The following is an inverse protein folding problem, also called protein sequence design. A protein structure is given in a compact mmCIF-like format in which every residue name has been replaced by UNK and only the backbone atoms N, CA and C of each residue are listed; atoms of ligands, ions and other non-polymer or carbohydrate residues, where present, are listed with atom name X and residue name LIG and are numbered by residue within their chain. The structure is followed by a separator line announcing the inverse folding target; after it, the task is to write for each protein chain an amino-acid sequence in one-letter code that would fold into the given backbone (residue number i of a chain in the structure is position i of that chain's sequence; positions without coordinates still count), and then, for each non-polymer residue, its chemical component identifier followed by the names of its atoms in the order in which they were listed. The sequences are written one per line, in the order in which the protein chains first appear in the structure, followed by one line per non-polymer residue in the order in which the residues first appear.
data_IF_163938066331
#
_entry.id   IF_163938066331
#
_cell.length_a   1.000
_cell.length_b   1.000
_cell.length_c   1.000
_cell.angle_alpha   90.00
_cell.angle_beta   90.00
_cell.angle_gamma   90.00
#
_symmetry.space_group_name_H-M   'P 1'
#
loop_
_entity.id
_entity.type
_entity.pdbx_description
1 polymer ?
#
# COMPACT_ATOMS: atom_id res chain seq x y z
N UNK A 1 20.86 5.55 13.26
CA UNK A 1 20.64 6.05 11.07
C UNK A 1 20.65 5.03 10.34
N UNK A 2 19.75 4.47 10.63
CA UNK A 2 19.44 3.46 10.01
C UNK A 2 18.22 3.30 8.91
N UNK A 3 18.61 4.36 7.55
CA UNK A 3 17.42 4.12 6.33
C UNK A 3 16.68 2.97 6.24
N UNK A 4 15.78 2.48 6.54
CA UNK A 4 14.90 1.22 6.53
C UNK A 4 15.03 1.03 4.83
N UNK A 5 15.61 0.53 4.17
CA UNK A 5 15.43 -0.41 2.78
C UNK A 5 15.08 0.05 1.59
N UNK A 6 14.00 0.91 1.58
CA UNK A 6 13.19 1.26 0.83
C UNK A 6 13.39 2.43 0.10
N UNK A 7 14.54 3.19 0.74
CA UNK A 7 14.46 4.83 0.38
C UNK A 7 15.63 4.62 -1.31
N UNK A 8 16.15 3.76 -1.42
CA UNK A 8 17.26 3.48 -2.34
C UNK A 8 16.30 3.36 -3.56
N UNK A 9 14.89 3.10 -4.28
CA UNK A 9 14.32 2.38 -5.45
C UNK A 9 14.57 3.64 -6.41
N UNK A 10 14.24 4.74 -6.27
CA UNK A 10 14.20 6.01 -7.12
C UNK A 10 14.79 7.42 -6.95
N UNK A 11 16.68 7.58 -6.76
CA UNK A 11 17.02 8.65 -6.68
C UNK A 11 16.31 10.14 -7.45
N UNK A 12 15.65 10.06 -8.09
CA UNK A 12 14.76 10.76 -9.08
C UNK A 12 13.85 10.61 -8.70
N UNK A 13 12.89 11.65 -8.52
CA UNK A 13 11.79 11.92 -8.87
C UNK A 13 11.81 12.55 -10.30
N UNK A 14 11.34 10.97 -11.41
CA UNK A 14 11.48 11.25 -12.44
C UNK A 14 10.14 12.12 -12.71
N UNK A 15 10.38 13.73 -12.97
CA UNK A 15 9.86 14.78 -12.94
C UNK A 15 9.12 14.71 -14.70
N UNK A 16 8.65 13.53 -14.88
CA UNK A 16 7.70 13.51 -16.10
C UNK A 16 7.38 14.52 -16.68
N UNK A 17 7.31 15.12 -18.22
CA UNK A 17 7.58 15.81 -19.19
C UNK A 17 6.29 16.20 -19.55
N UNK A 18 5.34 16.09 -18.29
CA UNK A 18 3.40 16.92 -18.31
C UNK A 18 3.05 17.89 -17.24
N UNK A 19 3.08 19.03 -17.79
CA UNK A 19 2.97 20.43 -17.23
C UNK A 19 2.37 20.54 -15.94
N UNK A 20 2.70 19.63 -14.79
CA UNK A 20 2.35 19.98 -13.27
C UNK A 20 3.91 19.16 -12.62
N UNK A 21 4.64 20.25 -11.94
CA UNK A 21 5.68 19.30 -11.20
C UNK A 21 5.02 18.85 -9.74
N UNK A 22 4.43 17.23 -10.06
CA UNK A 22 4.14 16.00 -9.39
C UNK A 22 4.86 16.39 -8.30
N UNK A 23 3.79 15.93 -7.10
CA UNK A 23 4.40 15.76 -5.81
C UNK A 23 5.22 14.32 -6.05
N UNK A 24 5.81 13.69 -5.10
CA UNK A 24 6.48 12.47 -5.06
C UNK A 24 5.52 11.55 -4.41
N UNK A 25 4.85 11.63 -3.78
CA UNK A 25 3.48 10.86 -3.77
C UNK A 25 2.83 10.47 -4.94
N UNK A 26 2.16 11.80 -5.70
CA UNK A 26 1.71 11.44 -6.86
C UNK A 26 2.16 10.65 -8.31
N UNK A 27 3.59 10.48 -8.17
CA UNK A 27 4.38 10.16 -8.93
C UNK A 27 4.34 8.90 -8.70
N UNK A 28 4.76 8.19 -7.31
CA UNK A 28 4.74 7.02 -7.31
C UNK A 28 3.61 6.18 -6.87
N UNK A 29 1.99 6.56 -6.61
CA UNK A 29 1.17 6.25 -7.18
C UNK A 29 1.10 5.90 -8.89
N UNK A 30 1.01 7.04 -9.31
CA UNK A 30 0.91 6.81 -10.46
C UNK A 30 2.13 5.09 -11.18
N UNK A 31 3.24 5.44 -10.81
CA UNK A 31 4.25 4.41 -11.27
C UNK A 31 3.78 2.65 -10.59
N UNK A 32 3.14 3.01 -9.40
CA UNK A 32 2.08 1.88 -9.11
C UNK A 32 1.44 1.04 -9.81
N UNK A 33 0.27 1.89 -9.95
CA UNK A 33 -0.57 1.55 -11.55
C UNK A 33 0.41 1.39 -12.95
N UNK A 34 0.85 2.13 -13.81
CA UNK A 34 2.08 1.65 -14.28
C UNK A 34 2.34 0.83 -14.49
N UNK A 35 2.64 0.16 -13.13
CA UNK A 35 3.21 -1.44 -12.76
C UNK A 35 2.01 -2.52 -13.26
N UNK A 36 1.25 -2.35 -12.14
CA UNK A 36 0.23 -3.34 -11.99
C UNK A 36 -0.62 -3.52 -13.92
N UNK A 37 -0.72 -2.62 -14.55
CA UNK A 37 -0.99 -2.42 -15.84
C UNK A 37 -0.06 -3.48 -16.78
N UNK A 38 1.29 -3.07 -16.43
CA UNK A 38 2.55 -3.67 -17.35
C UNK A 38 2.32 -5.58 -16.92
N UNK A 39 1.67 -5.60 -15.22
CA UNK A 39 2.79 -7.11 -14.97
C UNK A 39 0.97 -7.98 -15.35
N UNK A 40 -0.20 -7.13 -15.48
CA UNK A 40 -1.41 -7.91 -15.72
C UNK A 40 -2.52 -7.43 -16.23
N UNK A 41 -2.06 -5.96 -16.90
CA UNK A 41 -3.43 -5.30 -17.54
C UNK A 41 -4.42 -4.80 -16.14
N UNK A 42 -4.21 -4.76 -15.39
CA UNK A 42 -5.13 -4.40 -14.27
C UNK A 42 -4.81 -2.41 -14.28
N UNK A 43 -5.80 -1.82 -14.57
CA UNK A 43 -5.97 -0.10 -14.45
C UNK A 43 -7.09 0.23 -13.62
N UNK A 44 -6.37 1.40 -13.05
CA UNK A 44 -7.64 1.87 -12.09
C UNK A 44 -7.13 3.64 -12.14
N UNK A 45 -8.14 4.60 -12.14
CA UNK A 45 -8.23 5.70 -11.82
C UNK A 45 -7.01 6.42 -10.58
N UNK A 46 -6.37 6.91 -10.61
CA UNK A 46 -5.69 7.33 -9.17
C UNK A 46 -6.15 9.29 -9.12
N UNK A 47 -6.82 9.32 -7.85
CA UNK A 47 -6.95 11.33 -7.96
C UNK A 47 -5.88 11.35 -7.88
N UNK A 48 -5.40 12.29 -8.06
CA UNK A 48 -4.22 13.72 -8.19
C UNK A 48 -4.38 14.67 -7.01
N UNK A 49 -3.33 15.27 -7.26
CA UNK A 49 -2.97 16.01 -6.09
C UNK A 49 -2.92 15.84 -4.48
N UNK A 50 -2.46 15.08 -4.26
CA UNK A 50 -1.03 14.70 -2.82
C UNK A 50 -0.31 15.60 -3.03
N UNK A 51 0.08 15.75 -1.88
CA UNK A 51 1.71 16.66 -1.03
C UNK A 51 2.50 15.67 -0.33
N UNK A 52 3.30 15.69 -0.32
CA UNK A 52 4.41 15.22 -0.29
C UNK A 52 4.61 16.08 1.49
N UNK A 53 4.54 14.78 2.39
CA UNK A 53 4.99 15.26 4.14
C UNK A 53 6.60 15.75 4.00
N UNK A 54 6.74 16.42 5.29
CA UNK A 54 7.74 16.70 5.84
C UNK A 54 8.76 15.80 7.14
N UNK A 55 7.77 14.69 7.50
CA UNK A 55 8.25 14.19 8.52
C UNK A 55 8.29 12.68 8.08
N UNK A 56 9.15 11.80 8.27
CA UNK A 56 9.50 9.97 8.27
C UNK A 56 10.06 10.01 9.53
N UNK A 57 9.22 8.92 10.55
CA UNK A 57 9.84 8.44 11.52
C UNK A 57 10.10 7.08 11.46
N UNK A 58 10.95 6.57 11.97
CA UNK A 58 11.04 5.27 11.02
C UNK A 58 10.01 4.44 12.05
N UNK A 59 9.99 4.32 13.66
CA UNK A 59 8.92 3.83 14.35
C UNK A 59 7.56 3.76 13.49
N UNK A 60 6.95 4.51 12.86
CA UNK A 60 5.77 4.41 12.28
C UNK A 60 5.77 3.70 11.40
N UNK A 61 6.68 3.15 10.67
CA UNK A 61 6.96 2.43 9.69
C UNK A 61 6.69 0.57 10.34
N UNK A 62 7.27 0.44 11.60
CA UNK A 62 7.11 -0.84 11.90
C UNK A 62 5.56 -0.74 13.07
N UNK A 63 5.03 0.53 12.86
CA UNK A 63 3.27 -0.25 13.26
C UNK A 63 2.75 0.37 12.39
N UNK A 64 2.66 0.21 11.18
CA UNK A 64 1.71 0.45 10.12
C UNK A 64 2.05 -0.60 9.26
N UNK A 65 3.09 -1.65 9.22
CA UNK A 65 3.33 -2.71 8.43
C UNK A 65 2.37 -4.01 9.17
N UNK A 66 2.07 -4.71 8.59
CA UNK A 66 1.80 -5.91 9.03
C UNK A 66 3.27 -7.01 9.14
N UNK A 67 3.55 -7.43 10.34
CA UNK A 67 4.48 -8.90 10.52
C UNK A 67 4.58 -9.79 9.28
N UNK A 68 5.24 -10.36 8.59
CA UNK A 68 5.30 -10.88 7.76
C UNK A 68 4.70 -12.71 8.38
N UNK A 69 4.51 -12.99 9.51
CA UNK A 69 4.15 -14.30 10.13
C UNK A 69 2.60 -14.04 10.94
N UNK A 70 2.15 -12.96 10.50
CA UNK A 70 0.71 -12.27 11.23
C UNK A 70 -0.39 -13.60 10.62
N UNK A 71 -1.15 -13.98 11.11
CA UNK A 71 -2.26 -14.95 11.16
C UNK A 71 -3.15 -14.20 10.33
N UNK A 72 -4.45 -14.88 9.63
CA UNK A 72 -5.72 -14.62 9.04
C UNK A 72 -6.73 -13.51 9.58
N UNK A 73 -7.03 -13.71 10.99
CA UNK A 73 -7.83 -13.08 12.11
C UNK A 73 -6.76 -11.49 12.67
N UNK A 74 -5.54 -11.53 13.16
CA UNK A 74 -5.26 -10.47 13.32
C UNK A 74 -4.95 -9.53 11.96
N UNK A 75 -4.53 -10.70 10.74
CA UNK A 75 -4.17 -9.51 9.93
C UNK A 75 -5.08 -8.79 9.43
N UNK A 76 -6.72 -9.97 9.15
CA UNK A 76 -8.19 -8.46 9.12
C UNK A 76 -7.92 -7.57 10.05
N UNK A 77 -7.94 -7.69 10.95
CA UNK A 77 -7.76 -6.63 12.13
C UNK A 77 -6.58 -5.16 11.71
N UNK A 78 -5.76 -6.02 11.57
CA UNK A 78 -4.46 -4.97 10.79
C UNK A 78 -5.02 -4.01 9.91
N UNK A 79 -5.85 -4.67 8.62
CA UNK A 79 -6.29 -4.11 7.62
C UNK A 79 -7.42 -3.08 8.07
N UNK A 80 -7.94 -3.43 8.89
CA UNK A 80 -9.19 -2.82 9.51
C UNK A 80 -9.57 -1.88 10.19
N UNK A 81 -8.42 -2.12 10.59
CA UNK A 81 -7.66 -0.67 12.26
C UNK A 81 -7.32 0.23 11.55
N UNK A 82 -7.97 1.25 11.09
CA UNK A 82 -7.94 2.64 11.46
C UNK A 82 -8.98 2.66 12.61
N UNK A 83 -10.21 1.69 12.27
CA UNK A 83 -11.07 1.53 13.70
C UNK A 83 -11.27 0.13 14.45
N UNK A 84 -11.34 0.46 15.43
CA UNK A 84 -11.06 -0.81 16.78
C UNK A 84 -10.07 -1.76 17.17
N UNK A 85 -9.80 -1.73 18.03
CA UNK A 85 -9.15 -2.88 19.25
C UNK A 85 -9.98 -3.82 19.28
N UNK A 86 -9.94 -5.27 19.34
CA UNK A 86 -9.48 -6.16 20.25
C UNK A 86 -9.38 -7.81 19.29
N UNK A 87 -8.23 -8.63 19.42
CA UNK A 87 -8.65 -9.88 19.63
C UNK A 87 -7.26 -10.82 19.58
N UNK A 88 -7.35 -11.36 20.93
CA UNK A 88 -6.48 -12.27 21.22
C UNK A 88 -5.66 -13.39 20.67
N UNK A 89 -4.38 -13.88 21.09
CA UNK A 89 -3.47 -14.53 20.01
C UNK A 89 -3.68 -15.76 20.29
N UNK A 90 -3.13 -16.62 19.13
CA UNK A 90 -2.44 -17.94 19.28
C UNK A 90 -1.54 -17.78 17.94
N UNK A 91 -0.21 -18.52 18.65
CA UNK A 91 0.73 -17.94 17.08
C UNK A 91 1.03 -19.57 17.23
N UNK A 92 1.51 -19.66 15.46
CA UNK A 92 1.92 -20.99 14.93
C UNK A 92 2.75 -20.67 13.97
N UNK A 93 4.28 -20.96 14.10
CA UNK A 93 5.40 -21.25 12.94
C UNK A 93 5.92 -20.13 11.74
N UNK A 94 6.77 -19.76 11.74
CA UNK A 94 7.35 -18.77 10.69
C UNK A 94 7.77 -19.64 9.83
N UNK A 95 7.41 -18.94 8.54
CA UNK A 95 7.64 -19.20 6.66
C UNK A 95 6.58 -18.92 6.00
N UNK A 96 6.89 -17.64 5.71
CA UNK A 96 5.75 -16.66 5.07
C UNK A 96 4.09 -17.38 5.03
N UNK A 97 3.73 -16.88 6.55
CA UNK A 97 2.20 -17.82 6.78
C UNK A 97 1.22 -17.14 5.92
N UNK A 98 1.66 -15.77 6.03
CA UNK A 98 0.47 -14.72 5.25
C UNK A 98 -0.35 -15.51 4.79
N UNK A 99 0.67 -15.75 2.82
CA UNK A 99 -0.41 -15.93 1.99
C UNK A 99 -0.69 -17.63 2.28
N UNK A 100 -0.02 -18.39 2.97
CA UNK A 100 -0.17 -19.90 2.94
C UNK A 100 -1.62 -19.89 4.12
N UNK A 101 -1.67 -18.76 5.00
CA UNK A 101 -2.86 -18.96 6.15
C UNK A 101 -4.56 -18.57 4.90
N UNK A 102 -3.97 -17.75 4.31
CA UNK A 102 -5.22 -17.19 3.33
C UNK A 102 -6.03 -18.08 2.53
N UNK A 103 -5.63 -19.46 2.14
CA UNK A 103 -5.68 -20.57 1.58
C UNK A 103 -6.08 -21.65 2.24
N UNK A 104 -6.05 -21.81 3.60
CA UNK A 104 -6.38 -22.97 4.67
C UNK A 104 -7.62 -22.20 5.83
N UNK A 105 -7.68 -20.73 5.62
CA UNK A 105 -8.70 -19.88 6.82
C UNK A 105 -9.82 -20.34 6.09
N UNK A 106 -11.12 -20.82 6.85
CA UNK A 106 -12.52 -20.91 6.41
C UNK A 106 -13.25 -19.44 6.20
N UNK A 107 -12.57 -18.54 7.05
CA UNK A 107 -12.89 -17.30 6.43
C UNK A 107 -12.84 -16.43 5.26
N UNK A 108 -11.76 -16.83 4.70
CA UNK A 108 -10.87 -16.50 3.56
C UNK A 108 -10.92 -17.37 2.89
N UNK A 109 -11.49 -18.66 2.72
CA UNK A 109 -12.00 -19.91 1.87
C UNK A 109 -13.01 -19.35 1.13
N UNK A 110 -13.87 -18.42 1.40
CA UNK A 110 -14.84 -18.33 0.17
C UNK A 110 -14.65 -17.35 -0.63
N UNK A 111 -13.33 -15.76 -0.31
CA UNK A 111 -13.30 -14.94 -1.06
C UNK A 111 -12.41 -15.82 -2.03
N UNK A 112 -11.59 -16.84 -1.43
CA UNK A 112 -10.50 -17.21 -2.49
C UNK A 112 -11.15 -18.05 -3.81
N UNK A 113 -11.96 -18.75 -3.09
CA UNK A 113 -13.10 -19.57 -4.89
C UNK A 113 -13.72 -18.67 -4.91
N UNK A 114 -13.98 -17.61 -4.88
CA UNK A 114 -14.98 -16.62 -5.74
C UNK A 114 -13.87 -16.10 -6.64
N UNK A 115 -13.11 -15.37 -6.46
CA UNK A 115 -11.27 -15.22 -7.12
C UNK A 115 -11.21 -16.14 -8.26
N UNK A 116 -10.87 -17.35 -7.80
CA UNK A 116 -10.40 -18.54 -8.44
C UNK A 116 -11.86 -19.04 -9.15
N UNK A 117 -12.80 -19.14 -9.43
CA UNK A 117 -13.99 -19.22 -10.50
C UNK A 117 -14.47 -17.91 -11.46
N UNK A 118 -14.04 -16.72 -10.89
CA UNK A 118 -13.99 -15.57 -11.70
C UNK A 118 -12.84 -14.45 -11.72
N UNK A 119 -12.12 -14.58 -12.72
CA UNK A 119 -10.70 -13.68 -12.64
C UNK A 119 -11.27 -12.12 -12.65
N UNK A 120 -12.04 -11.82 -13.16
CA UNK A 120 -12.62 -10.50 -13.61
C UNK A 120 -12.95 -10.16 -11.74
N UNK A 121 -13.74 -10.39 -11.02
CA UNK A 121 -13.86 -10.02 -9.97
C UNK A 121 -12.33 -9.62 -9.20
N UNK A 122 -11.58 -10.78 -9.46
CA UNK A 122 -10.35 -10.80 -8.54
C UNK A 122 -9.60 -9.12 -8.97
N UNK A 123 -9.64 -8.77 -10.11
CA UNK A 123 -9.18 -7.63 -10.87
C UNK A 123 -10.10 -6.33 -10.40
N UNK A 124 -11.14 -6.37 -10.55
CA UNK A 124 -12.28 -5.29 -9.98
C UNK A 124 -11.87 -4.95 -8.82
N UNK A 125 -11.61 -6.40 -7.80
CA UNK A 125 -11.50 -6.07 -6.34
C UNK A 125 -10.16 -5.65 -5.50
N UNK A 126 -9.37 -5.98 -7.00
CA UNK A 126 -7.91 -5.13 -6.23
C UNK A 126 -7.80 -4.13 -6.79
N UNK A 127 -8.43 -4.09 -7.91
CA UNK A 127 -8.49 -2.08 -8.30
C UNK A 127 -8.99 -1.27 -7.31
N UNK A 128 -10.36 -1.43 -6.73
CA UNK A 128 -11.19 -1.16 -5.65
C UNK A 128 -9.90 -0.96 -4.77
N UNK A 129 -9.41 -1.76 -4.24
CA UNK A 129 -8.02 -1.80 -2.92
C UNK A 129 -7.58 -1.07 -3.05
N UNK A 130 -6.59 -1.27 -4.10
CA UNK A 130 -5.31 -0.07 -4.89
C UNK A 130 -5.53 1.23 -4.67
N UNK A 131 -6.87 1.90 -5.43
CA UNK A 131 -7.39 3.32 -4.74
C UNK A 131 -7.76 3.23 -3.59
N UNK A 132 -8.44 2.32 -2.55
CA UNK A 132 -8.20 3.00 -1.60
C UNK A 132 -7.35 3.16 -0.65
N UNK A 133 -6.27 2.28 -0.96
CA UNK A 133 -4.78 2.19 -0.55
C UNK A 133 -4.15 3.19 -1.03
N UNK A 134 -4.31 4.35 -1.93
CA UNK A 134 -3.49 5.25 -2.38
C UNK A 134 -4.36 6.65 -1.77
N UNK A 135 -5.36 6.26 -0.90
CA UNK A 135 -6.15 7.83 -0.59
C UNK A 135 -5.88 7.23 1.35
N UNK A 136 -5.03 7.08 1.76
CA UNK A 136 -4.90 7.22 3.14
C UNK A 136 -4.08 8.03 3.69
N UNK A 137 -4.42 8.61 4.59
CA UNK A 137 -3.67 10.09 5.29
C UNK A 137 -3.40 10.81 4.06
N UNK A 138 -3.40 11.22 3.11
CA UNK A 138 -2.85 11.91 1.84
C UNK A 138 -3.12 13.23 2.21
N UNK A 139 -2.09 14.45 2.21
CA UNK A 139 -1.86 15.49 1.92
C UNK A 139 -2.43 16.73 1.01
N UNK A 140 -3.59 17.26 0.94
CA UNK A 140 -3.99 17.84 -0.09
C UNK A 140 -4.02 19.09 0.45
N UNK A 141 -3.94 20.28 -0.86
CA UNK A 141 -4.93 21.73 -0.91
C UNK A 141 -3.21 22.39 0.12
N UNK A 142 -3.38 23.26 1.10
CA UNK A 142 -2.08 23.95 1.66
C UNK A 142 -1.41 22.92 2.52
N UNK A 143 -1.87 21.41 2.56
CA UNK A 143 -1.01 20.83 3.79
C UNK A 143 0.05 20.26 2.71
N UNK A 144 0.83 19.86 3.37
CA UNK A 144 2.33 19.05 3.08
C UNK A 144 3.16 20.44 2.07
N UNK A 145 4.21 19.80 1.35
CA UNK A 145 4.72 20.50 -0.08
C UNK A 145 4.84 19.81 -1.27
N UNK A 146 5.69 20.00 -2.35
CA UNK A 146 5.81 19.96 -3.43
C UNK A 146 7.95 19.93 -3.30
N UNK A 147 8.27 18.58 -3.07
CA UNK A 147 9.81 18.49 -2.70
C UNK A 147 10.30 18.55 -4.19
N UNK A 148 11.52 19.05 -4.23
CA UNK A 148 12.16 19.72 -5.47
C UNK A 148 13.12 18.47 -5.21
N UNK A 149 13.48 17.55 -4.28
CA UNK A 149 14.21 16.19 -4.68
C UNK A 149 13.81 15.36 -3.46
N UNK A 150 13.58 13.97 -4.38
CA UNK A 150 13.08 12.87 -3.43
C UNK A 150 14.13 12.65 -2.09
N UNK A 151 13.36 11.96 -1.30
CA UNK A 151 14.29 11.49 -0.06
C UNK A 151 14.78 12.77 0.70
N UNK A 152 14.20 14.11 0.34
CA UNK A 152 14.74 15.43 1.05
C UNK A 152 13.50 16.38 1.40
N UNK A 153 13.36 17.09 2.50
CA UNK A 153 12.61 18.06 2.88
C UNK A 153 13.35 19.34 1.90
N UNK A 154 12.22 20.32 1.54
CA UNK A 154 13.09 21.62 0.54
C UNK A 154 13.27 22.46 2.10
#
# INVERSE_FOLDING_TARGET
MTALSGVLMLPYCSKTTSSKNPSEQDSDANKARDSTYKAGGIYYYIPSGRRDGTVSLEYEVTQYLPPPFLDVPPMIQFFTNKILQEFEEEYGTANFTSDQVLSNCPLTDNIMKKYIDNPEVWIKDFAEAMVHLGNLDVLTGTKGEIRNKCGAVN
#
